data_IF_303408449565
#
_entry.id   IF_303408449565
#
_cell.length_a   1.000
_cell.length_b   1.000
_cell.length_c   1.000
_cell.angle_alpha   90.00
_cell.angle_beta   90.00
_cell.angle_gamma   90.00
#
_symmetry.space_group_name_H-M   'P 1'
#
loop_
_entity.id
_entity.type
_entity.pdbx_description
1 polymer ?
#
# COMPACT_ATOMS: atom_id res chain seq x y z
N UNK A 1 15.67 -15.83 -16.59
CA UNK A 1 15.27 -15.36 -16.00
C UNK A 1 13.85 -14.71 -16.03
N UNK A 2 12.74 -15.48 -15.53
CA UNK A 2 11.40 -14.63 -16.24
C UNK A 2 11.24 -13.87 -15.42
N UNK A 3 10.35 -12.51 -15.20
CA UNK A 3 10.06 -11.83 -14.71
C UNK A 3 9.04 -12.36 -13.68
N UNK A 4 8.93 -12.01 -12.45
CA UNK A 4 8.33 -12.16 -11.37
C UNK A 4 6.95 -11.84 -11.73
N UNK A 5 6.06 -12.55 -11.69
CA UNK A 5 4.60 -11.61 -11.87
C UNK A 5 4.91 -10.71 -11.21
N UNK A 6 4.04 -9.10 -11.34
CA UNK A 6 4.08 -7.89 -10.68
C UNK A 6 2.73 -7.98 -10.21
N UNK A 7 2.95 -7.72 -8.74
CA UNK A 7 1.78 -7.14 -7.71
C UNK A 7 0.98 -6.15 -8.56
N UNK A 8 1.75 -5.11 -8.94
CA UNK A 8 1.81 -3.78 -8.99
C UNK A 8 0.90 -3.57 -10.62
N UNK A 9 -0.23 -2.40 -10.63
CA UNK A 9 -0.66 -1.91 -12.01
C UNK A 9 0.22 -1.33 -12.50
N UNK A 10 0.18 -0.80 -14.08
CA UNK A 10 0.77 0.05 -14.38
C UNK A 10 0.77 1.44 -14.09
N UNK A 11 -0.18 2.04 -12.94
CA UNK A 11 -0.61 3.27 -12.71
C UNK A 11 -0.60 3.09 -10.83
N UNK A 12 0.80 2.30 -10.34
CA UNK A 12 0.09 2.38 -8.81
C UNK A 12 -0.11 3.16 -8.12
N UNK A 13 -1.22 3.01 -7.22
CA UNK A 13 -2.09 3.36 -5.95
C UNK A 13 -1.36 3.14 -4.50
N UNK A 14 -1.94 4.28 -3.84
CA UNK A 14 -1.16 4.44 -2.42
C UNK A 14 0.23 3.50 -2.25
N UNK A 15 0.98 3.70 -2.99
CA UNK A 15 2.07 3.37 -3.25
C UNK A 15 2.65 2.70 -1.70
N UNK A 16 2.89 3.94 -0.90
CA UNK A 16 3.79 3.42 0.88
C UNK A 16 2.59 2.35 1.36
N UNK A 17 1.52 2.27 1.64
CA UNK A 17 0.54 1.78 2.11
C UNK A 17 0.64 0.34 1.28
N UNK A 18 0.63 0.21 0.25
CA UNK A 18 0.43 -1.00 0.05
C UNK A 18 2.16 -1.85 -0.31
N UNK A 19 2.86 -0.90 -0.56
CA UNK A 19 4.69 -1.21 -0.03
C UNK A 19 5.06 -1.65 -1.48
N UNK A 20 6.10 -2.71 -1.20
CA UNK A 20 7.09 -3.05 -2.46
C UNK A 20 7.34 -3.97 -2.36
N UNK A 21 8.14 -4.47 -3.18
CA UNK A 21 8.69 -6.18 -3.60
C UNK A 21 10.49 -6.32 -3.44
N UNK A 22 10.69 -6.69 -2.84
CA UNK A 22 12.30 -6.90 -3.00
C UNK A 22 12.85 -7.42 -4.49
N UNK A 23 14.24 -7.84 -4.89
CA UNK A 23 15.04 -7.77 -6.03
C UNK A 23 14.47 -9.78 -5.87
N UNK A 24 14.05 -10.71 -4.79
CA UNK A 24 13.72 -12.06 -4.99
C UNK A 24 12.32 -12.21 -5.07
N UNK A 25 11.03 -10.79 -5.01
CA UNK A 25 9.69 -10.67 -5.48
C UNK A 25 9.14 -11.18 -4.02
N UNK A 26 9.56 -10.85 -2.69
CA UNK A 26 9.03 -11.27 -1.91
C UNK A 26 8.74 -9.43 -0.75
N UNK A 27 7.74 -9.44 -0.20
CA UNK A 27 7.19 -8.20 0.28
C UNK A 27 8.36 -7.60 1.08
N UNK A 28 8.81 -6.53 1.03
CA UNK A 28 9.76 -5.33 1.74
C UNK A 28 9.04 -4.70 2.72
N UNK A 29 7.89 -3.69 2.15
CA UNK A 29 7.27 -3.03 3.25
C UNK A 29 5.43 -3.29 3.07
N UNK A 30 5.00 -2.16 3.64
CA UNK A 30 3.89 -2.11 3.68
C UNK A 30 2.69 -3.45 3.95
N UNK A 31 1.40 -3.60 3.30
CA UNK A 31 0.99 -5.01 3.06
C UNK A 31 1.94 -5.79 1.88
N UNK A 32 2.25 -5.08 1.11
CA UNK A 32 2.66 -6.63 0.40
C UNK A 32 3.91 -7.14 1.75
N UNK A 33 4.69 -6.83 2.49
CA UNK A 33 5.41 -7.62 3.73
C UNK A 33 4.33 -8.25 4.68
N UNK A 34 3.24 -7.59 5.19
CA UNK A 34 2.74 -7.85 5.82
C UNK A 34 1.63 -8.82 5.44
N UNK A 35 1.43 -9.59 4.39
CA UNK A 35 0.68 -9.84 3.95
C UNK A 35 1.21 -11.56 2.88
N UNK A 36 2.78 -10.86 3.02
CA UNK A 36 3.57 -11.78 1.90
C UNK A 36 3.59 -13.41 1.78
N UNK A 37 3.00 -14.12 3.01
CA UNK A 37 3.15 -15.77 3.30
C UNK A 37 1.54 -16.17 1.93
N UNK A 38 0.66 -14.91 2.72
CA UNK A 38 -0.41 -15.46 1.87
C UNK A 38 -0.73 -14.75 0.00
N UNK A 39 0.05 -13.87 0.20
CA UNK A 39 -0.02 -13.06 -1.61
C UNK A 39 1.24 -14.65 -2.35
N UNK A 40 2.44 -14.96 -2.05
CA UNK A 40 3.13 -15.73 -2.13
C UNK A 40 2.73 -17.31 -2.77
N UNK A 41 1.78 -17.72 -1.15
CA UNK A 41 1.51 -18.70 -1.46
C UNK A 41 2.27 -20.03 -0.71
N UNK A 42 1.82 -21.23 -1.15
CA UNK A 42 2.93 -22.25 -0.40
C UNK A 42 4.22 -22.96 -1.26
N UNK A 43 4.82 -22.05 -2.13
CA UNK A 43 5.77 -21.63 -3.17
C UNK A 43 5.47 -22.91 -4.14
N UNK A 44 4.36 -23.55 -4.88
CA UNK A 44 3.96 -24.71 -5.58
C UNK A 44 4.09 -23.35 -6.82
N UNK A 45 5.31 -23.33 -7.30
CA UNK A 45 5.52 -22.63 -8.84
C UNK A 45 4.87 -23.22 -10.52
N UNK A 46 4.96 -22.32 -11.18
CA UNK A 46 4.41 -23.15 -12.25
C UNK A 46 5.69 -24.09 -12.99
N UNK A 47 5.40 -24.91 -13.60
CA UNK A 47 6.63 -26.24 -13.88
C UNK A 47 6.97 -25.75 -15.55
N UNK A 48 8.01 -25.81 -15.82
CA UNK A 48 8.08 -25.65 -17.09
C UNK A 48 8.54 -27.02 -17.61
N UNK A 49 7.84 -28.06 -18.14
CA UNK A 49 8.01 -29.42 -18.52
C UNK A 49 8.52 -29.05 -20.39
N UNK A 50 9.89 -29.41 -20.53
CA UNK A 50 10.78 -29.19 -21.58
C UNK A 50 11.27 -30.88 -21.88
N UNK A 51 11.11 -31.11 -23.18
CA UNK A 51 11.29 -32.64 -23.92
C UNK A 51 12.09 -32.48 -24.39
N UNK A 52 13.55 -32.84 -24.26
CA UNK A 52 14.59 -32.64 -25.46
C UNK A 52 15.31 -33.86 -25.69
N UNK A 53 15.77 -34.03 -26.69
CA UNK A 53 16.77 -34.78 -27.23
C UNK A 53 17.71 -35.04 -26.67
N UNK A 54 18.79 -36.43 -27.20
CA UNK A 54 20.23 -36.78 -26.28
C UNK A 54 21.05 -35.82 -26.60
N UNK A 55 21.14 -34.35 -27.22
CA UNK A 55 21.92 -32.98 -27.95
C UNK A 55 21.37 -32.18 -27.28
N UNK A 56 20.46 -32.29 -26.17
CA UNK A 56 19.96 -30.75 -25.54
C UNK A 56 18.63 -29.60 -26.22
N UNK A 57 18.39 -30.42 -27.49
CA UNK A 57 16.81 -29.71 -28.42
C UNK A 57 15.85 -30.34 -28.22
N UNK A 58 14.78 -29.02 -28.37
CA UNK A 58 13.32 -29.63 -27.84
C UNK A 58 12.73 -30.32 -29.08
N UNK A 59 12.33 -31.30 -28.82
CA UNK A 59 11.17 -32.22 -29.20
C UNK A 59 9.95 -31.51 -29.50
N UNK A 60 8.93 -30.77 -28.24
CA UNK A 60 8.15 -30.67 -28.40
C UNK A 60 7.91 -29.22 -27.91
N UNK A 61 7.09 -28.45 -27.85
CA UNK A 61 6.69 -27.18 -27.36
C UNK A 61 6.99 -27.68 -25.85
N UNK A 62 7.23 -26.66 -25.05
CA UNK A 62 7.17 -27.10 -23.09
C UNK A 62 5.85 -27.12 -23.26
N UNK A 63 5.97 -27.81 -22.42
CA UNK A 63 4.41 -27.94 -21.44
C UNK A 63 4.42 -26.74 -20.41
N UNK A 64 3.52 -26.08 -19.70
CA UNK A 64 3.22 -25.61 -18.66
C UNK A 64 2.43 -25.73 -17.91
N UNK A 65 2.70 -26.45 -16.56
CA UNK A 65 2.02 -26.75 -16.18
C UNK A 65 1.87 -26.38 -14.29
N UNK A 66 0.87 -25.08 -14.69
CA UNK A 66 0.28 -24.60 -13.56
C UNK A 66 0.13 -25.25 -12.23
N UNK A 67 0.99 -25.75 -10.84
CA UNK A 67 0.33 -25.93 -9.87
C UNK A 67 -0.72 -25.06 -9.28
N UNK A 68 -1.42 -25.20 -8.44
CA UNK A 68 -2.49 -24.36 -7.65
C UNK A 68 -1.23 -23.67 -6.37
N UNK A 69 -1.27 -22.74 -6.17
CA UNK A 69 0.49 -22.19 -5.24
C UNK A 69 -0.62 -22.27 -4.01
N UNK A 70 -1.85 -22.05 -4.10
CA UNK A 70 -2.77 -22.08 -2.98
C UNK A 70 -2.36 -20.24 -2.24
N UNK A 71 -1.94 -19.33 -3.19
CA UNK A 71 -1.66 -18.19 -3.38
C UNK A 71 -3.32 -17.49 -3.36
N UNK A 72 -3.56 -16.54 -2.12
CA UNK A 72 -4.96 -16.08 -2.20
C UNK A 72 -4.46 -14.42 -1.93
N UNK A 73 -5.71 -13.63 -2.89
CA UNK A 73 -5.60 -12.17 -2.85
C UNK A 73 -6.28 -11.65 -1.45
N UNK A 74 -5.69 -10.04 -1.32
CA UNK A 74 -6.21 -9.86 0.14
C UNK A 74 -7.41 -8.53 -0.65
N UNK A 75 -8.12 -8.50 -0.34
CA UNK A 75 -9.15 -7.01 -0.61
C UNK A 75 -9.10 -6.19 0.74
N UNK A 76 -8.97 -4.99 -0.02
CA UNK A 76 -8.97 -3.75 0.52
C UNK A 76 -9.88 -3.54 0.63
N UNK A 77 -10.46 -2.19 1.81
CA UNK A 77 -11.63 -1.34 1.78
C UNK A 77 -11.18 -0.16 1.15
N UNK A 78 -10.04 0.13 0.22
CA UNK A 78 -9.79 1.28 -0.42
C UNK A 78 -10.94 1.43 -1.87
N UNK A 79 -11.34 2.27 -2.02
CA UNK A 79 -12.10 2.59 -3.49
C UNK A 79 -11.33 3.34 -4.63
N UNK A 80 -11.16 2.80 -5.56
CA UNK A 80 -10.20 3.32 -6.49
C UNK A 80 -10.13 4.40 -7.00
N UNK A 81 -11.86 5.00 -7.28
CA UNK A 81 -12.03 6.27 -7.41
C UNK A 81 -11.56 7.52 -6.58
N UNK A 82 -12.27 7.04 -4.95
CA UNK A 82 -11.67 8.23 -4.13
C UNK A 82 -10.33 7.88 -3.86
N UNK A 83 -9.41 7.24 -3.89
CA UNK A 83 -8.33 7.03 -4.00
C UNK A 83 -7.52 8.01 -5.06
N UNK A 84 -8.20 7.74 -6.25
CA UNK A 84 -7.76 8.37 -7.45
C UNK A 84 -7.53 9.87 -7.45
N UNK A 85 -8.72 10.22 -6.87
CA UNK A 85 -9.31 11.78 -6.76
C UNK A 85 -8.18 12.42 -5.59
N UNK A 86 -8.13 11.45 -4.49
CA UNK A 86 -7.16 12.11 -3.07
C UNK A 86 -5.78 11.76 -3.64
N UNK A 87 -5.37 10.97 -4.95
CA UNK A 87 -3.98 11.25 -5.63
C UNK A 87 -3.79 12.68 -6.15
N UNK A 88 -4.56 12.53 -7.16
CA UNK A 88 -4.48 13.94 -8.01
C UNK A 88 -4.69 15.28 -7.26
N UNK A 89 -5.76 15.43 -5.94
CA UNK A 89 -5.55 16.32 -5.51
C UNK A 89 -4.01 16.84 -4.42
N UNK A 90 -3.33 15.23 -3.93
CA UNK A 90 -2.33 15.68 -3.37
C UNK A 90 -1.48 16.07 -4.46
N UNK A 91 -1.00 15.69 -5.46
CA UNK A 91 0.20 15.66 -6.12
C UNK A 91 -0.11 17.71 -6.90
N UNK A 92 -1.60 18.00 -6.80
CA UNK A 92 -1.76 19.23 -7.23
C UNK A 92 -1.41 20.23 -5.77
N UNK A 93 -1.63 19.70 -4.60
CA UNK A 93 -1.67 20.77 -3.19
C UNK A 93 -0.83 20.40 -2.17
N UNK A 94 -0.24 19.37 -2.31
CA UNK A 94 1.11 18.75 -1.46
C UNK A 94 2.14 18.37 -2.02
N UNK A 95 3.38 19.46 -0.92
CA UNK A 95 4.68 18.52 -1.52
C UNK A 95 5.00 17.17 -0.51
N UNK A 96 4.19 17.61 0.31
CA UNK A 96 4.56 16.49 1.77
C UNK A 96 3.57 16.65 2.68
N UNK A 97 3.05 15.36 3.32
CA UNK A 97 1.85 15.41 4.05
C UNK A 97 1.51 14.09 3.94
N UNK A 98 -0.32 14.07 4.14
CA UNK A 98 -0.77 12.92 4.03
C UNK A 98 -2.28 13.29 3.73
N UNK A 99 -3.06 12.64 2.72
CA UNK A 99 -4.79 12.54 2.82
C UNK A 99 -5.59 11.28 3.22
N UNK A 100 -6.21 11.24 4.41
CA UNK A 100 -6.85 9.82 4.90
C UNK A 100 -8.33 9.97 5.04
N UNK A 101 -9.48 9.07 3.77
CA UNK A 101 -10.75 9.50 4.09
C UNK A 101 -11.20 7.87 4.49
N UNK A 102 -12.20 7.93 5.15
CA UNK A 102 -12.76 7.52 6.23
C UNK A 102 -14.18 7.19 6.03
N UNK A 103 -15.06 6.28 5.74
CA UNK A 103 -16.47 6.40 5.57
C UNK A 103 -16.76 6.41 7.66
N UNK A 104 -17.49 7.40 7.60
CA UNK A 104 -17.99 7.51 9.12
C UNK A 104 -19.16 6.89 9.75
N UNK A 105 -19.17 5.65 8.80
CA UNK A 105 -20.64 4.67 9.16
C UNK A 105 -19.89 3.53 9.90
N UNK A 106 -18.44 2.86 9.31
CA UNK A 106 -17.87 1.85 10.04
C UNK A 106 -16.52 2.24 9.83
N UNK A 107 -16.07 3.17 9.55
CA UNK A 107 -14.26 3.80 10.15
C UNK A 107 -13.62 2.97 8.88
N UNK A 108 -14.20 1.95 7.92
CA UNK A 108 -13.55 1.88 6.93
C UNK A 108 -12.36 3.20 5.98
N UNK A 109 -11.25 2.57 5.46
CA UNK A 109 -10.61 3.68 4.73
C UNK A 109 -10.79 2.97 3.49
N UNK A 110 -10.54 4.70 3.03
CA UNK A 110 -11.12 4.53 1.59
C UNK A 110 -10.57 5.07 0.47
N UNK A 111 -9.33 5.74 1.42
CA UNK A 111 -8.15 6.37 0.47
C UNK A 111 -7.35 6.79 1.80
N UNK A 112 -6.06 6.56 1.17
CA UNK A 112 -4.80 6.63 1.83
C UNK A 112 -3.73 7.23 1.26
N UNK A 113 -3.21 8.74 1.14
CA UNK A 113 -2.16 8.64 0.21
C UNK A 113 -1.42 9.28 1.02
N UNK A 114 0.15 9.32 0.66
CA UNK A 114 1.76 10.13 1.37
C UNK A 114 1.77 10.61 0.48
N UNK A 115 2.77 11.92 0.55
CA UNK A 115 3.57 12.72 -0.23
C UNK A 115 4.74 13.05 0.47
N UNK A 116 5.68 13.09 -0.05
CA UNK A 116 6.04 12.87 -2.04
C UNK A 116 6.04 11.62 -2.21
N UNK A 117 5.37 10.85 -3.28
CA UNK A 117 5.34 9.29 -3.72
C UNK A 117 6.72 8.88 -4.04
N UNK A 118 6.95 7.69 -4.17
CA UNK A 118 8.03 7.31 -5.05
C UNK A 118 7.56 5.75 -6.24
N UNK A 119 8.72 5.79 -6.93
CA UNK A 119 8.49 4.82 -7.55
C UNK A 119 8.12 3.23 -7.70
N UNK A 120 7.52 2.23 -7.39
CA UNK A 120 7.56 1.05 -6.44
C UNK A 120 8.87 0.13 -7.46
N UNK A 121 8.79 0.25 -8.55
CA UNK A 121 9.73 -0.21 -10.01
C UNK A 121 11.39 0.35 -9.51
N UNK A 122 11.60 1.70 -9.08
CA UNK A 122 12.57 2.18 -8.60
C UNK A 122 13.19 2.57 -7.35
N UNK A 123 12.85 1.46 -6.44
CA UNK A 123 13.13 1.63 -5.21
C UNK A 123 14.01 2.37 -4.54
N UNK A 124 15.75 2.19 -5.20
CA UNK A 124 16.89 2.33 -5.25
C UNK A 124 17.30 3.75 -5.36
N UNK A 125 16.23 4.43 -5.77
CA UNK A 125 16.16 6.14 -6.06
C UNK A 125 15.39 6.69 -4.92
N UNK A 126 14.75 6.41 -3.99
CA UNK A 126 13.51 6.81 -3.25
C UNK A 126 14.98 6.24 -1.48
N UNK A 127 15.70 5.58 -1.71
CA UNK A 127 16.28 5.05 -0.30
C UNK A 127 16.91 6.04 0.23
N UNK A 128 17.48 6.74 -0.27
CA UNK A 128 18.72 8.28 0.55
C UNK A 128 17.71 9.16 0.09
N UNK A 129 16.65 9.53 -0.80
CA UNK A 129 15.94 10.57 -1.00
C UNK A 129 15.59 11.39 0.93
N UNK A 130 15.80 13.02 1.10
CA UNK A 130 15.94 13.74 1.65
C UNK A 130 14.49 13.86 2.40
N UNK A 131 13.49 13.93 1.69
CA UNK A 131 12.05 13.70 1.67
C UNK A 131 11.46 12.72 2.53
N UNK A 132 11.90 11.39 2.54
CA UNK A 132 11.45 10.16 2.83
C UNK A 132 10.11 9.48 1.93
N UNK A 133 9.91 9.14 0.65
CA UNK A 133 9.01 9.25 0.15
C UNK A 133 8.41 7.93 0.36
N UNK A 134 9.47 6.77 1.20
CA UNK A 134 9.19 5.70 1.54
C UNK A 134 7.97 5.81 3.14
N UNK A 135 8.23 6.95 3.31
CA UNK A 135 7.18 7.06 4.69
C UNK A 135 6.08 6.94 4.76
N UNK A 136 5.23 6.08 5.16
CA UNK A 136 3.87 6.20 5.32
C UNK A 136 3.47 7.19 5.99
N UNK A 137 3.06 8.52 5.90
CA UNK A 137 2.83 9.84 6.90
C UNK A 137 1.33 9.24 7.57
N UNK A 138 0.95 8.95 6.88
CA UNK A 138 -0.73 9.06 8.03
C UNK A 138 -0.68 7.62 9.07
N UNK A 139 0.32 7.33 9.33
CA UNK A 139 1.01 6.24 10.70
C UNK A 139 2.17 6.82 11.18
N UNK A 140 2.31 8.00 11.21
CA UNK A 140 3.54 9.13 11.69
C UNK A 140 2.59 9.93 12.48
N UNK A 141 3.35 10.07 13.88
CA UNK A 141 2.79 11.07 14.85
C UNK A 141 3.42 12.45 14.89
N UNK A 142 1.90 13.57 14.99
CA UNK A 142 2.51 14.52 14.79
C UNK A 142 2.17 14.97 15.80
N UNK A 143 2.76 16.60 15.87
CA UNK A 143 2.11 17.53 16.99
C UNK A 143 0.78 18.66 16.47
N UNK A 144 -0.32 17.95 16.70
CA UNK A 144 -1.68 18.02 16.83
C UNK A 144 -1.90 19.40 16.43
N UNK A 145 -1.62 20.00 17.47
CA UNK A 145 -2.24 21.84 18.40
C UNK A 145 -3.32 22.00 18.00
N UNK A 146 -4.13 23.05 17.51
CA UNK A 146 -5.55 22.99 17.23
C UNK A 146 -6.36 22.42 16.82
N UNK A 147 -6.12 21.73 15.99
CA UNK A 147 -6.68 20.51 15.35
C UNK A 147 -7.51 19.28 16.17
N UNK A 148 -6.47 19.36 17.41
CA UNK A 148 -6.83 18.09 18.48
C UNK A 148 -8.20 18.38 19.69
N UNK A 149 -8.85 19.84 19.05
CA UNK A 149 -9.92 20.56 19.85
C UNK A 149 -11.21 20.05 19.39
N UNK A 150 -11.60 19.41 18.09
CA UNK A 150 -12.61 18.32 18.35
C UNK A 150 -12.69 17.27 19.01
N UNK A 151 -11.65 16.50 19.07
CA UNK A 151 -11.74 15.73 19.68
C UNK A 151 -11.59 15.92 21.41
N UNK A 152 -11.02 17.22 22.02
CA UNK A 152 -11.70 17.41 23.01
C UNK A 152 -13.20 18.01 23.39
N UNK A 153 -13.89 18.64 22.68
CA UNK A 153 -14.58 18.87 22.47
C UNK A 153 -15.99 17.90 22.44
N UNK A 154 -15.89 16.64 21.95
CA UNK A 154 -16.55 15.19 21.58
C UNK A 154 -16.37 14.42 22.88
N UNK A 155 -15.30 14.56 23.45
CA UNK A 155 -15.05 14.18 25.20
C UNK A 155 -15.77 14.95 25.98
N UNK A 156 -15.89 16.17 26.12
CA UNK A 156 -16.29 17.09 26.87
C UNK A 156 -18.35 16.66 26.77
N UNK A 157 -18.39 16.96 25.89
CA UNK A 157 -20.08 16.52 24.75
C UNK A 157 -20.38 15.24 25.52
N UNK A 158 -19.56 13.59 25.78
CA UNK A 158 -19.90 12.23 26.19
C UNK A 158 -19.82 13.01 27.88
N UNK A 159 -19.10 13.45 28.11
CA UNK A 159 -18.88 13.90 29.75
C UNK A 159 -20.40 14.49 30.17
N UNK A 160 -21.29 14.91 29.26
CA UNK A 160 -22.36 16.15 29.73
C UNK A 160 -21.78 17.22 30.23
N UNK A 161 -20.60 17.60 29.54
CA UNK A 161 -20.18 19.02 29.97
C UNK A 161 -20.46 19.97 28.17
N UNK A 162 -21.67 20.14 27.91
CA UNK A 162 -21.95 20.76 26.85
C UNK A 162 -22.33 21.96 27.16
N UNK A 163 -22.27 22.79 28.01
CA UNK A 163 -22.82 23.91 28.91
C UNK A 163 -21.15 24.93 29.40
N UNK A 164 -20.26 24.35 29.25
CA UNK A 164 -19.01 24.82 29.99
C UNK A 164 -18.83 25.85 28.89
N UNK A 165 -18.65 27.67 29.92
CA UNK A 165 -18.00 28.56 29.55
C UNK A 165 -16.81 29.13 30.14
N UNK A 166 -16.28 29.22 29.18
CA UNK A 166 -14.76 29.96 29.82
C UNK A 166 -13.86 31.07 29.09
N UNK A 167 -14.01 31.97 30.42
CA UNK A 167 -13.66 33.46 29.95
C UNK A 167 -12.04 32.79 30.09
N UNK A 168 -11.29 33.77 28.68
CA UNK A 168 -9.64 33.94 28.96
C UNK A 168 -9.45 34.60 29.40
N UNK A 169 -8.87 34.84 30.64
CA UNK A 169 -8.06 36.14 31.34
C UNK A 169 -7.25 37.04 30.27
#
# INVERSE_FOLDING_TARGET
CWPAARRSSAAPLAVQLLGYLDGEGHGAAGLEAAFDDLLTGSGAGDTLLCTVNAQGKLRAEPALTSADSGAVGVQLTLSREIQQTAEAVADETMQSGCILVLDTANAKVRACVSRPGYDPENISASLNAPDSPLLERAFQCYAVGSVFKPVVAAAALEAGESGFVYTCP
#
